data_IF_521522678990
#
_entry.id   IF_521522678990
#
_cell.length_a   1.000
_cell.length_b   1.000
_cell.length_c   1.000
_cell.angle_alpha   90.00
_cell.angle_beta   90.00
_cell.angle_gamma   90.00
#
_symmetry.space_group_name_H-M   'P 1'
#
loop_
_entity.id
_entity.type
_entity.pdbx_description
1 polymer ?
#
# COMPACT_ATOMS: atom_id res chain seq x y z
N UNK A 1 -10.95 -20.13 15.14
CA UNK A 1 -11.87 -18.65 14.68
C UNK A 1 -11.39 -18.57 12.92
N UNK A 2 -11.89 -18.96 12.37
CA UNK A 2 -11.70 -18.98 10.76
C UNK A 2 -11.63 -17.33 10.46
N UNK A 3 -10.72 -17.00 9.81
CA UNK A 3 -9.93 -15.69 9.16
C UNK A 3 -10.45 -15.58 8.16
N UNK A 4 -11.62 -14.94 7.68
CA UNK A 4 -12.43 -14.76 6.40
C UNK A 4 -11.29 -14.24 5.61
N UNK A 5 -10.60 -14.52 4.76
CA UNK A 5 -9.88 -13.87 3.40
C UNK A 5 -9.79 -13.06 2.54
N UNK A 6 -11.23 -12.87 2.78
CA UNK A 6 -11.94 -11.88 1.90
C UNK A 6 -11.73 -10.79 2.15
N UNK A 7 -11.42 -9.73 1.42
CA UNK A 7 -11.26 -8.45 1.31
C UNK A 7 -12.48 -7.75 2.33
N UNK A 8 -12.22 -7.03 3.20
CA UNK A 8 -13.71 -6.51 3.86
C UNK A 8 -13.34 -4.94 4.09
N UNK A 9 -13.98 -4.19 2.90
CA UNK A 9 -13.54 -2.93 3.06
C UNK A 9 -13.87 -2.37 4.05
N UNK A 10 -15.72 -2.49 4.30
CA UNK A 10 -15.90 -1.90 5.39
C UNK A 10 -15.52 -1.88 6.63
N UNK A 11 -14.86 -3.05 6.96
CA UNK A 11 -13.44 -2.79 7.76
C UNK A 11 -12.38 -2.49 8.31
N UNK A 12 -11.52 -2.54 6.79
CA UNK A 12 -10.39 -2.68 6.68
C UNK A 12 -9.48 -1.52 6.02
N UNK A 13 -10.55 -0.60 5.33
CA UNK A 13 -10.12 0.05 3.97
C UNK A 13 -9.64 1.50 5.03
N UNK A 14 -8.81 1.48 4.86
CA UNK A 14 -8.35 3.00 5.88
C UNK A 14 -6.82 3.97 4.52
N UNK A 15 -8.15 4.85 3.97
CA UNK A 15 -7.51 5.21 2.73
C UNK A 15 -6.29 6.74 3.33
N UNK A 16 -6.38 7.19 4.73
CA UNK A 16 -5.42 7.79 4.83
C UNK A 16 -4.21 7.71 4.67
N UNK A 17 -3.60 9.30 4.14
CA UNK A 17 -2.41 9.30 3.70
C UNK A 17 -0.97 8.82 4.61
N UNK A 18 -1.46 9.04 6.00
CA UNK A 18 -0.54 8.39 6.52
C UNK A 18 -0.21 7.03 6.30
N UNK A 19 -1.13 6.43 6.87
CA UNK A 19 -1.18 4.58 6.73
C UNK A 19 -1.01 4.73 5.19
N UNK A 20 -1.09 4.96 4.31
CA UNK A 20 -0.35 4.42 2.61
C UNK A 20 1.32 5.32 2.95
N UNK A 21 1.30 6.32 3.18
CA UNK A 21 2.74 6.81 3.50
C UNK A 21 3.77 5.92 4.56
N UNK A 22 3.27 5.14 5.63
CA UNK A 22 4.09 4.49 6.45
C UNK A 22 4.10 3.24 5.61
N UNK A 23 2.85 2.19 4.68
CA UNK A 23 3.68 1.21 4.27
C UNK A 23 4.38 1.24 2.92
N UNK A 24 4.67 2.49 2.27
CA UNK A 24 4.94 2.60 1.33
C UNK A 24 6.88 2.97 1.72
N UNK A 25 7.07 3.96 3.14
CA UNK A 25 8.61 3.74 3.75
C UNK A 25 8.88 2.41 4.42
N UNK A 26 7.73 1.41 4.60
CA UNK A 26 8.12 0.17 4.66
C UNK A 26 8.83 -0.69 4.13
N UNK A 27 7.56 -0.67 2.57
CA UNK A 27 8.53 -1.36 1.37
C UNK A 27 9.62 -0.76 0.31
N UNK A 28 9.46 0.35 0.98
CA UNK A 28 10.99 0.98 0.67
C UNK A 28 12.27 0.91 0.57
N UNK A 29 12.01 -0.03 1.89
CA UNK A 29 13.64 -0.83 2.45
C UNK A 29 14.22 -1.73 1.26
N UNK A 30 13.27 -2.49 1.05
CA UNK A 30 13.79 -3.70 -0.26
C UNK A 30 13.03 -3.25 -1.65
N UNK A 31 12.67 -1.83 -2.51
CA UNK A 31 12.09 -2.29 -3.43
C UNK A 31 12.26 -0.17 -4.19
N UNK A 32 12.34 -0.27 -5.18
CA UNK A 32 12.13 1.19 -5.35
C UNK A 32 10.63 1.50 -5.95
N UNK A 33 10.44 3.13 -6.00
CA UNK A 33 8.93 3.44 -5.67
C UNK A 33 8.67 3.27 -7.05
N UNK A 34 9.50 3.14 -8.19
CA UNK A 34 9.46 2.74 -9.65
C UNK A 34 8.83 0.98 -9.78
N UNK A 35 9.14 0.06 -8.80
CA UNK A 35 9.38 -0.83 -8.63
C UNK A 35 7.83 -1.27 -8.16
N UNK A 36 7.82 -0.39 -7.08
CA UNK A 36 6.35 -0.52 -6.45
C UNK A 36 5.24 -0.39 -7.04
N UNK A 37 5.05 0.76 -8.18
CA UNK A 37 4.25 0.93 -9.14
C UNK A 37 3.94 -0.08 -10.33
N UNK A 38 4.89 -0.62 -10.23
CA UNK A 38 4.78 -1.95 -11.49
C UNK A 38 4.50 -3.15 -11.10
N UNK A 39 4.71 -3.56 -9.87
CA UNK A 39 3.86 -4.31 -8.76
C UNK A 39 2.90 -4.56 -8.50
N UNK A 40 2.43 -2.69 -8.24
CA UNK A 40 0.42 -2.41 -8.07
C UNK A 40 -0.15 -2.50 -9.47
N UNK A 41 0.72 -2.32 -10.54
CA UNK A 41 0.01 -2.21 -11.47
C UNK A 41 -0.46 -0.48 -12.07
N UNK A 42 0.04 0.54 -11.08
CA UNK A 42 -0.26 1.57 -11.37
C UNK A 42 0.69 2.49 -11.96
N UNK A 43 0.58 4.13 -12.31
CA UNK A 43 1.71 4.52 -12.91
C UNK A 43 2.06 5.36 -11.09
N UNK A 44 3.63 5.77 -11.47
CA UNK A 44 3.86 6.72 -9.73
C UNK A 44 2.98 7.56 -9.36
N UNK A 45 2.54 8.11 -10.68
CA UNK A 45 1.68 9.87 -10.45
C UNK A 45 0.30 9.29 -9.39
N UNK A 46 -0.24 8.18 -9.81
CA UNK A 46 -0.77 7.79 -9.10
C UNK A 46 -1.15 7.54 -7.11
N UNK A 47 0.33 7.05 -6.74
CA UNK A 47 0.59 6.49 -6.13
C UNK A 47 0.80 7.90 -5.39
N UNK A 48 1.72 8.86 -6.30
CA UNK A 48 1.64 10.40 -5.14
C UNK A 48 0.36 11.09 -5.07
N UNK A 49 -0.35 10.76 -6.04
CA UNK A 49 -1.71 11.40 -5.72
C UNK A 49 -2.63 11.02 -4.49
N UNK A 50 -2.02 9.65 -3.90
CA UNK A 50 -2.91 9.22 -2.51
C UNK A 50 -2.39 9.63 -1.18
N UNK A 51 -0.82 10.56 -1.62
CA UNK A 51 -0.37 10.77 -0.76
C UNK A 51 -0.74 12.60 -0.58
N UNK A 52 -1.09 13.12 -1.63
CA UNK A 52 -1.60 14.66 -1.42
C UNK A 52 -2.16 14.92 -0.31
N UNK A 53 -2.24 16.31 -0.12
CA UNK A 53 -2.93 16.62 0.91
C UNK A 53 -4.30 16.87 0.61
N UNK A 54 -5.92 16.49 1.04
CA UNK A 54 -6.92 16.28 0.76
C UNK A 54 -7.27 17.59 0.12
N UNK A 55 -7.32 19.08 0.56
CA UNK A 55 -7.31 19.96 -0.46
C UNK A 55 -6.69 20.37 -1.16
N UNK A 56 -5.86 19.35 -1.86
CA UNK A 56 -5.01 19.39 -3.43
C UNK A 56 -6.30 18.71 -4.60
N UNK A 57 -6.68 19.38 -5.43
CA UNK A 57 -7.47 19.09 -7.09
C UNK A 57 -7.34 17.41 -7.01
N UNK A 58 -5.46 17.48 -6.92
CA UNK A 58 -5.12 16.08 -7.64
C UNK A 58 -5.53 15.16 -6.57
N UNK A 59 -5.70 15.25 -4.85
CA UNK A 59 -5.67 14.42 -4.43
C UNK A 59 -7.65 13.21 -4.84
N UNK A 60 -6.34 11.88 -4.48
CA UNK A 60 -7.47 10.70 -4.81
C UNK A 60 -6.83 10.23 -3.60
N UNK A 61 -8.75 9.77 -2.47
CA UNK A 61 -8.12 8.57 -1.74
C UNK A 61 -7.76 7.16 -2.32
N UNK A 62 -6.57 6.38 -1.70
CA UNK A 62 -6.32 5.54 -1.71
C UNK A 62 -7.38 4.20 -2.02
N UNK A 63 -7.81 3.38 -3.06
CA UNK A 63 -8.56 2.48 -3.36
C UNK A 63 -8.17 1.12 -2.67
N UNK A 64 -9.20 0.62 -2.20
CA UNK A 64 -9.07 -0.49 -0.96
C UNK A 64 -8.13 -1.29 -1.67
N UNK A 65 -8.54 -2.02 -2.91
CA UNK A 65 -7.60 -2.73 -4.29
C UNK A 65 -5.61 -2.51 -4.08
N UNK A 66 -5.58 -1.27 -3.69
CA UNK A 66 -4.15 -0.74 -3.48
C UNK A 66 -3.51 -0.79 -2.43
N UNK A 67 -5.08 -0.11 -1.29
CA UNK A 67 -4.07 -0.63 0.23
C UNK A 67 -3.96 -1.97 0.58
N UNK A 68 -4.85 -2.85 0.16
CA UNK A 68 -4.29 -4.37 0.36
C UNK A 68 -3.44 -5.17 -0.37
N UNK A 69 -3.07 -4.34 -1.74
CA UNK A 69 -2.29 -4.40 -2.19
C UNK A 69 -0.32 -4.39 -1.57
N UNK A 70 -0.36 -3.22 -0.84
CA UNK A 70 0.58 -2.85 -0.32
C UNK A 70 0.35 -3.58 1.45
N UNK A 71 0.09 -4.01 1.67
CA UNK A 71 0.01 -4.40 2.60
C UNK A 71 0.62 -5.70 2.59
N UNK A 72 0.01 -6.71 1.80
CA UNK A 72 0.31 -7.74 0.98
C UNK A 72 2.04 -7.79 0.41
N UNK A 73 2.16 -6.50 -0.30
CA UNK A 73 4.02 -6.70 -0.36
C UNK A 73 4.28 -6.71 0.67
N UNK A 74 4.30 -5.50 1.87
CA UNK A 74 4.98 -5.52 3.01
C UNK A 74 5.19 -7.05 3.94
N UNK A 75 3.89 -7.12 4.08
CA UNK A 75 4.16 -8.40 4.59
C UNK A 75 5.20 -9.82 4.63
N UNK A 76 5.07 -9.86 3.05
CA UNK A 76 5.71 -10.55 2.08
C UNK A 76 6.93 -10.34 2.05
N UNK A 77 7.52 -9.40 1.64
CA UNK A 77 9.00 -8.72 2.23
C UNK A 77 9.63 -9.10 3.56
N UNK A 78 9.02 -9.26 4.63
CA UNK A 78 9.09 -8.79 5.83
C UNK A 78 9.38 -10.35 6.39
N UNK A 79 8.32 -11.12 5.97
CA UNK A 79 8.69 -12.50 5.93
C UNK A 79 9.49 -12.98 5.38
N UNK A 80 10.14 -12.80 3.91
CA UNK A 80 11.46 -13.01 3.59
C UNK A 80 12.40 -12.77 4.40
N UNK A 81 12.63 -11.48 4.73
CA UNK A 81 13.91 -11.46 5.54
C UNK A 81 14.08 -11.98 6.38
N UNK A 82 13.10 -12.36 7.69
CA UNK A 82 12.93 -13.18 8.34
C UNK A 82 13.23 -14.49 7.97
N UNK A 83 13.16 -15.43 7.10
CA UNK A 83 13.55 -16.59 6.51
C UNK A 83 14.72 -16.74 6.07
N UNK A 84 15.55 -16.10 5.23
CA UNK A 84 16.89 -15.65 5.62
C UNK A 84 18.00 -15.53 6.52
N UNK A 85 17.44 -15.40 7.92
CA UNK A 85 18.05 -15.45 9.19
C UNK A 85 18.26 -16.82 9.87
#
# INVERSE_FOLDING_TARGET
>A
MEHSLKPNAQKFHNPSREYISWLLTEIQTYLSMSEIARRLGVNRSSIYNYLRDETDQRFTPCPYAIQFALEELANNLKNTDKSSK
#
